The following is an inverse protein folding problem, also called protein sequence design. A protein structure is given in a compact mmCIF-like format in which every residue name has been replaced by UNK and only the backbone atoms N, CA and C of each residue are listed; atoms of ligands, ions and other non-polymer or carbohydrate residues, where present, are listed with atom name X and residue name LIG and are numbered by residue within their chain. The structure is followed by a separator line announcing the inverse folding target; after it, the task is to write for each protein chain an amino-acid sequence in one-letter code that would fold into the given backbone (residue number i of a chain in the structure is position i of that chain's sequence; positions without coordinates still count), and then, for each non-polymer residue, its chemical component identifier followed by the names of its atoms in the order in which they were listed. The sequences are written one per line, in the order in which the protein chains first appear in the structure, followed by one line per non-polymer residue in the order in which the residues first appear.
data_IF_814326124371
#
_entry.id   IF_814326124371
#
_cell.length_a   1.000
_cell.length_b   1.000
_cell.length_c   1.000
_cell.angle_alpha   90.00
_cell.angle_beta   90.00
_cell.angle_gamma   90.00
#
_symmetry.space_group_name_H-M   'P 1'
#
loop_
_entity.id
_entity.type
_entity.pdbx_description
1 polymer ?
#
# COMPACT_ATOMS: atom_id res chain seq x y z
N UNK A 1 15.13 -22.70 -30.92
CA UNK A 1 13.99 -21.91 -29.49
C UNK A 1 15.48 -21.32 -29.27
N UNK A 2 15.02 -20.19 -28.69
CA UNK A 2 16.17 -19.63 -27.51
C UNK A 2 15.72 -19.98 -26.12
N UNK A 3 16.40 -20.13 -25.47
CA UNK A 3 16.38 -20.26 -23.87
C UNK A 3 15.76 -19.00 -23.38
N UNK A 4 14.39 -18.90 -23.06
CA UNK A 4 14.35 -17.53 -22.48
C UNK A 4 14.99 -17.68 -20.82
N UNK A 5 15.91 -16.42 -20.58
CA UNK A 5 16.93 -16.70 -19.68
C UNK A 5 16.11 -16.55 -17.97
N UNK A 6 16.72 -17.38 -17.29
CA UNK A 6 16.20 -17.82 -15.99
C UNK A 6 15.25 -16.92 -14.98
N UNK A 7 15.92 -15.60 -15.38
CA UNK A 7 15.57 -14.63 -14.25
C UNK A 7 14.49 -14.09 -14.82
N UNK A 8 13.89 -13.89 -16.07
CA UNK A 8 12.66 -13.94 -16.58
C UNK A 8 11.51 -14.53 -16.44
N UNK A 9 12.01 -16.11 -15.77
CA UNK A 9 10.89 -17.31 -15.80
C UNK A 9 10.58 -17.48 -13.93
N UNK A 10 11.34 -16.56 -13.43
CA UNK A 10 11.34 -16.11 -12.03
C UNK A 10 10.38 -15.20 -11.77
N UNK A 11 11.12 -14.15 -12.73
CA UNK A 11 9.90 -12.73 -12.55
C UNK A 11 8.37 -13.12 -13.16
N UNK A 12 8.46 -13.68 -13.96
CA UNK A 12 7.23 -14.26 -14.44
C UNK A 12 6.48 -14.71 -13.44
N UNK A 13 6.77 -15.41 -12.74
CA UNK A 13 6.05 -16.36 -11.36
C UNK A 13 5.87 -15.35 -10.63
N UNK A 14 6.68 -14.64 -9.90
CA UNK A 14 6.12 -13.28 -9.08
C UNK A 14 4.91 -12.41 -9.11
N UNK A 15 5.25 -12.09 -10.81
CA UNK A 15 3.66 -11.58 -11.45
C UNK A 15 2.49 -11.69 -11.33
N UNK A 16 2.87 -13.28 -12.01
CA UNK A 16 1.79 -14.09 -12.12
C UNK A 16 0.74 -14.46 -10.55
N UNK A 17 1.88 -14.97 -9.92
CA UNK A 17 1.60 -15.08 -7.98
C UNK A 17 0.84 -13.56 -7.63
N UNK A 18 1.19 -12.90 -7.49
CA UNK A 18 0.66 -11.43 -7.07
C UNK A 18 -0.36 -10.89 -7.64
N UNK A 19 -0.67 -11.55 -9.27
CA UNK A 19 -1.74 -10.88 -9.48
C UNK A 19 -3.09 -12.11 -9.22
N UNK A 20 -2.53 -13.12 -9.30
CA UNK A 20 -3.33 -14.62 -8.61
C UNK A 20 -3.54 -14.11 -6.45
N UNK A 21 -2.96 -13.88 -6.46
CA UNK A 21 -2.73 -13.29 -4.42
C UNK A 21 -4.08 -12.37 -4.73
N UNK A 22 -3.98 -11.16 -5.29
CA UNK A 22 -4.26 -10.16 -5.46
C UNK A 22 -6.17 -10.92 -5.58
N UNK A 23 -6.34 -10.81 -6.75
CA UNK A 23 -7.67 -11.56 -7.04
C UNK A 23 -8.51 -13.16 -6.27
N UNK A 24 -7.75 -13.59 -5.87
CA UNK A 24 -8.76 -14.98 -5.19
C UNK A 24 -7.95 -14.73 -3.51
N UNK A 25 -7.62 -14.17 -3.18
CA UNK A 25 -6.69 -14.46 -1.96
C UNK A 25 -5.49 -15.30 -1.75
N UNK A 26 -4.42 -14.35 -1.10
CA UNK A 26 -3.69 -15.88 -1.19
C UNK A 26 -3.85 -17.07 -0.20
N UNK A 27 -4.60 -17.62 1.06
CA UNK A 27 -4.87 -18.39 0.63
C UNK A 27 -5.70 -19.70 0.28
N UNK A 28 -6.27 -19.04 -0.90
CA UNK A 28 -6.96 -19.89 -2.35
C UNK A 28 -5.96 -19.91 -2.89
N UNK A 29 -4.72 -19.58 -3.13
CA UNK A 29 -3.98 -19.80 -4.33
C UNK A 29 -2.97 -21.03 -3.99
N UNK A 30 -3.04 -22.17 -5.05
CA UNK A 30 -1.84 -22.98 -4.84
C UNK A 30 -0.60 -22.52 -5.43
N UNK A 31 0.64 -23.15 -5.35
CA UNK A 31 1.60 -23.75 -6.37
C UNK A 31 1.35 -24.46 -7.87
N UNK A 32 0.57 -25.24 -7.49
CA UNK A 32 -0.48 -25.75 -8.76
C UNK A 32 -0.69 -25.03 -9.56
N UNK A 33 -1.92 -24.12 -9.00
CA UNK A 33 -2.94 -22.89 -9.59
C UNK A 33 -1.74 -21.57 -10.43
N UNK A 34 -0.83 -21.72 -9.67
CA UNK A 34 0.48 -20.81 -10.57
C UNK A 34 0.90 -21.50 -11.40
N UNK A 35 1.14 -22.41 -11.62
CA UNK A 35 2.52 -23.23 -12.37
C UNK A 35 1.17 -23.55 -13.90
N UNK A 36 0.13 -23.92 -13.42
CA UNK A 36 -0.95 -24.00 -14.19
C UNK A 36 -1.31 -22.72 -14.90
N UNK A 37 -1.28 -21.56 -14.65
CA UNK A 37 -1.59 -20.17 -15.24
C UNK A 37 -0.49 -20.15 -15.94
N UNK A 38 0.76 -20.20 -15.75
CA UNK A 38 1.69 -19.62 -16.32
C UNK A 38 2.35 -20.65 -17.67
N UNK A 39 1.51 -22.18 -17.48
CA UNK A 39 1.57 -23.03 -18.68
C UNK A 39 3.09 -23.79 -18.00
N UNK A 40 3.80 -23.94 -17.21
CA UNK A 40 4.98 -24.29 -16.39
C UNK A 40 4.52 -25.68 -15.72
N UNK A 41 5.68 -26.53 -15.57
CA UNK A 41 5.65 -27.82 -14.66
C UNK A 41 5.97 -27.16 -13.35
N UNK A 42 5.37 -27.67 -12.44
CA UNK A 42 5.48 -27.58 -11.20
C UNK A 42 6.80 -27.31 -10.58
N UNK A 43 7.77 -28.73 -11.42
CA UNK A 43 9.06 -28.46 -11.12
C UNK A 43 9.72 -27.46 -11.11
N UNK A 44 9.28 -27.03 -12.37
CA UNK A 44 10.04 -25.37 -12.42
C UNK A 44 9.65 -24.23 -11.73
N UNK A 45 8.37 -24.63 -11.32
CA UNK A 45 7.74 -23.15 -10.03
C UNK A 45 9.28 -23.62 -8.98
N UNK A 46 8.87 -25.06 -8.91
CA UNK A 46 9.88 -25.12 -7.18
C UNK A 46 11.28 -25.21 -7.72
N UNK A 47 11.71 -25.38 -8.68
CA UNK A 47 13.45 -24.82 -8.99
C UNK A 47 13.78 -23.28 -8.53
N UNK A 48 12.85 -22.33 -8.84
CA UNK A 48 12.55 -20.79 -8.11
C UNK A 48 12.56 -20.74 -7.21
N UNK A 49 10.93 -21.37 -6.49
CA UNK A 49 10.43 -21.02 -5.67
C UNK A 49 9.96 -22.68 -4.38
N UNK A 50 11.38 -22.54 -3.46
CA UNK A 50 11.27 -24.26 -2.85
C UNK A 50 9.36 -24.16 -2.55
N UNK A 51 9.23 -23.12 -2.12
CA UNK A 51 7.59 -23.37 -1.33
C UNK A 51 7.09 -21.49 -1.35
N UNK A 52 5.77 -21.67 -1.11
CA UNK A 52 4.87 -20.52 -1.33
C UNK A 52 5.46 -19.14 -0.47
N UNK A 53 5.71 -19.83 1.09
CA UNK A 53 6.26 -18.67 1.77
C UNK A 53 7.14 -17.50 0.78
N UNK A 54 8.45 -18.34 0.33
CA UNK A 54 9.33 -18.26 -0.75
C UNK A 54 9.12 -16.87 -1.70
N UNK A 55 7.45 -16.96 -2.28
CA UNK A 55 6.75 -16.51 -3.24
C UNK A 55 6.59 -14.92 -2.24
N UNK A 56 5.98 -15.04 -0.93
CA UNK A 56 5.25 -14.21 -0.38
C UNK A 56 6.42 -13.66 -0.13
N UNK A 57 6.93 -13.90 0.95
CA UNK A 57 8.61 -13.30 1.16
C UNK A 57 9.36 -12.34 -0.13
N UNK A 58 9.07 -13.12 -1.54
CA UNK A 58 9.69 -12.36 -2.51
C UNK A 58 9.05 -10.89 -2.74
N UNK A 59 7.64 -11.36 -2.82
CA UNK A 59 7.07 -10.20 -3.07
C UNK A 59 6.73 -8.80 -2.11
N UNK A 60 6.55 -9.54 -0.36
CA UNK A 60 6.80 -8.62 -0.29
C UNK A 60 8.37 -7.58 -0.14
N UNK A 61 9.65 -8.47 -0.04
CA UNK A 61 10.65 -7.43 -0.37
C UNK A 61 10.76 -6.46 -1.47
N UNK A 62 10.04 -7.00 -2.74
CA UNK A 62 9.39 -6.30 -3.46
C UNK A 62 8.81 -4.64 -2.90
N UNK A 63 7.42 -4.84 -2.55
CA UNK A 63 6.51 -4.14 -2.09
C UNK A 63 7.58 -3.34 -1.03
N UNK A 64 8.46 -3.45 0.33
CA UNK A 64 8.94 -2.98 1.07
C UNK A 64 10.41 -2.26 0.26
N UNK A 65 10.72 -2.72 -1.07
CA UNK A 65 11.87 -1.38 -1.46
C UNK A 65 10.72 -0.28 -2.12
N UNK A 66 9.92 -0.40 -3.09
CA UNK A 66 8.91 0.13 -3.58
C UNK A 66 8.41 1.26 -2.49
N UNK A 67 7.78 1.07 -0.88
CA UNK A 67 7.15 1.41 0.03
C UNK A 67 8.63 2.12 -0.03
N UNK A 68 9.79 2.37 0.52
CA UNK A 68 10.56 2.87 1.22
C UNK A 68 11.35 4.00 0.00
N UNK A 69 10.94 3.59 -1.48
CA UNK A 69 10.99 4.58 -2.67
C UNK A 69 10.37 5.91 -2.57
N UNK A 70 8.69 5.37 -2.05
CA UNK A 70 7.69 6.07 -2.03
C UNK A 70 7.71 7.51 -0.71
N UNK A 71 8.15 6.64 0.65
CA UNK A 71 8.52 7.28 1.91
C UNK A 71 9.85 8.46 2.21
N UNK A 72 11.11 8.04 0.82
CA UNK A 72 11.66 8.42 1.24
C UNK A 72 11.28 10.04 0.74
N UNK A 73 10.44 10.66 -0.39
CA UNK A 73 9.51 11.78 -0.66
C UNK A 73 8.99 12.54 0.01
N UNK A 74 8.80 12.24 1.45
CA UNK A 74 8.23 12.56 2.28
C UNK A 74 8.51 13.96 3.01
N UNK A 75 9.67 14.05 3.00
CA UNK A 75 10.37 15.55 3.10
C UNK A 75 10.23 16.30 2.17
N UNK A 76 9.69 16.31 0.81
CA UNK A 76 9.57 17.28 -0.07
C UNK A 76 8.05 17.78 0.17
N UNK A 77 7.32 16.91 1.02
CA UNK A 77 6.09 17.61 0.83
C UNK A 77 5.80 19.14 1.60
N UNK A 78 5.34 20.22 0.56
CA UNK A 78 5.21 21.65 1.38
C UNK A 78 4.09 21.93 1.40
N UNK A 79 2.85 21.47 0.83
CA UNK A 79 1.61 21.54 0.94
C UNK A 79 0.41 21.09 0.31
N UNK A 80 -0.99 20.95 1.13
CA UNK A 80 -1.81 19.97 0.65
C UNK A 80 -1.62 18.93 -0.70
N UNK A 81 -1.40 19.85 -1.82
CA UNK A 81 -1.76 19.45 -3.02
C UNK A 81 -0.59 18.58 -3.06
N UNK A 82 0.44 18.69 -2.86
CA UNK A 82 1.81 17.43 -2.70
C UNK A 82 1.64 16.58 -1.75
N UNK A 83 0.82 16.78 -0.62
CA UNK A 83 0.17 15.63 0.53
C UNK A 83 -0.56 14.83 0.25
N UNK A 84 -1.80 15.14 -0.77
CA UNK A 84 -2.48 14.55 -1.99
C UNK A 84 -1.98 13.64 -2.74
N UNK A 85 -0.78 13.62 -3.55
CA UNK A 85 -0.03 13.12 -4.09
C UNK A 85 0.82 12.09 -3.60
N UNK A 86 1.06 12.39 -2.59
CA UNK A 86 2.04 11.53 -1.66
C UNK A 86 1.32 10.92 -1.22
N UNK A 87 -0.27 10.94 -0.69
CA UNK A 87 -1.36 9.77 -0.48
C UNK A 87 -1.52 8.98 -1.29
N UNK A 88 -2.01 9.49 -2.30
CA UNK A 88 -2.27 9.02 -3.89
C UNK A 88 -0.69 7.79 -4.24
N UNK A 89 -0.30 8.25 -4.45
CA UNK A 89 1.13 7.12 -4.38
C UNK A 89 1.29 6.34 -3.30
N UNK A 90 0.87 6.36 -1.95
CA UNK A 90 0.83 5.22 -1.24
C UNK A 90 0.33 4.34 -1.13
N UNK A 91 -1.21 5.05 -1.50
CA UNK A 91 -2.30 3.89 -1.63
C UNK A 91 -2.25 2.76 -3.08
N UNK A 92 -1.76 3.91 -4.41
CA UNK A 92 -1.53 2.91 -5.65
C UNK A 92 -0.86 1.54 -5.29
N UNK A 93 0.32 2.07 -4.37
CA UNK A 93 1.12 1.00 -3.93
C UNK A 93 0.71 -0.34 -3.42
N UNK A 94 -0.27 0.44 -2.22
CA UNK A 94 -0.94 -0.31 -1.01
C UNK A 94 -1.79 -1.44 -2.26
N UNK A 95 -2.82 -1.14 -3.32
CA UNK A 95 -3.69 -1.28 -3.87
C UNK A 95 -2.76 -2.50 -4.74
N UNK A 96 -1.51 -2.35 -5.85
CA UNK A 96 -0.88 -3.34 -6.15
C UNK A 96 -0.62 -4.33 -5.66
N UNK A 97 -0.10 -4.15 -3.64
CA UNK A 97 0.20 -5.08 -3.16
C UNK A 97 -1.33 -5.49 -2.02
N UNK A 98 -2.40 -5.16 -2.32
CA UNK A 98 -3.17 -5.39 -1.99
C UNK A 98 -3.75 -6.46 -0.87
N UNK A 99 -2.97 -7.49 -1.43
CA UNK A 99 -3.75 -9.40 -0.66
C UNK A 99 -2.78 -9.09 0.71
N UNK A 100 -1.58 -8.21 0.71
CA UNK A 100 -0.82 -8.03 2.04
C UNK A 100 -1.30 -7.69 3.53
N UNK A 101 -2.31 -6.54 2.73
CA UNK A 101 -3.12 -6.15 3.58
C UNK A 101 -4.62 -6.50 3.78
N UNK A 102 -5.16 -7.13 3.04
CA UNK A 102 -6.84 -7.99 2.67
C UNK A 102 -6.31 -9.34 3.68
N UNK A 103 -5.16 -9.96 3.70
CA UNK A 103 -5.03 -11.02 4.27
C UNK A 103 -4.06 -11.03 5.61
N UNK A 104 -3.46 -9.77 6.10
CA UNK A 104 -2.50 -9.36 7.03
C UNK A 104 -2.14 -9.89 8.32
N UNK A 105 -3.51 -10.42 9.08
CA UNK A 105 -3.58 -11.06 10.28
C UNK A 105 -3.18 -12.62 9.93
N UNK A 106 -3.43 -13.11 8.89
CA UNK A 106 -3.09 -14.38 8.84
C UNK A 106 -2.00 -15.11 8.39
N UNK A 107 -1.07 -13.91 7.53
CA UNK A 107 0.00 -13.74 6.67
C UNK A 107 1.19 -13.87 8.08
N UNK A 108 0.81 -12.96 9.11
CA UNK A 108 1.81 -12.44 9.95
C UNK A 108 2.07 -13.96 10.88
N UNK A 109 0.57 -14.27 11.03
CA UNK A 109 0.69 -15.35 12.37
C UNK A 109 1.45 -16.78 11.52
N UNK A 110 1.64 -17.06 10.70
CA UNK A 110 1.87 -17.83 9.40
C UNK A 110 3.23 -17.94 9.41
N UNK A 111 3.62 -16.54 9.17
CA UNK A 111 5.26 -16.33 8.76
C UNK A 111 5.95 -15.43 9.46
N UNK A 112 6.96 -15.59 10.22
CA UNK A 112 7.88 -15.09 11.38
C UNK A 112 8.44 -13.61 10.80
N UNK A 113 8.63 -14.16 9.36
CA UNK A 113 9.74 -12.70 8.90
C UNK A 113 9.02 -11.89 8.25
N UNK A 114 7.82 -12.47 7.75
CA UNK A 114 6.48 -10.75 7.68
C UNK A 114 6.53 -10.56 8.99
N UNK A 115 6.14 -10.93 10.22
CA UNK A 115 5.94 -10.55 11.07
C UNK A 115 7.03 -9.38 11.98
N UNK A 116 8.20 -10.16 11.76
CA UNK A 116 9.36 -8.75 12.35
C UNK A 116 9.12 -7.87 11.13
N UNK A 117 9.26 -7.81 9.40
CA UNK A 117 9.19 -7.07 8.75
C UNK A 117 7.95 -5.99 9.21
N UNK A 118 7.06 -6.58 8.70
CA UNK A 118 5.70 -5.22 9.00
C UNK A 118 5.89 -4.77 10.38
N UNK A 119 6.20 -4.96 11.12
CA UNK A 119 6.80 -3.90 12.42
C UNK A 119 7.62 -2.46 11.81
N UNK A 120 8.79 -2.85 11.07
CA UNK A 120 9.55 -1.98 10.70
C UNK A 120 8.79 -1.03 9.42
N UNK A 121 7.88 -2.14 8.54
CA UNK A 121 7.33 -1.32 7.38
C UNK A 121 5.90 -0.24 8.38
N UNK A 122 5.45 -0.34 9.78
CA UNK A 122 4.33 0.47 10.05
C UNK A 122 5.44 1.69 10.72
N UNK A 123 6.36 1.67 11.12
CA UNK A 123 7.66 2.05 12.26
C UNK A 123 7.99 3.36 11.09
N UNK A 124 8.41 2.57 9.89
CA UNK A 124 9.04 3.99 8.84
C UNK A 124 8.06 4.76 8.22
N UNK A 125 6.93 3.75 7.95
CA UNK A 125 5.26 4.96 7.56
C UNK A 125 5.05 5.76 8.58
N UNK A 126 4.80 5.80 9.91
CA UNK A 126 4.78 6.76 11.03
C UNK A 126 6.19 7.60 10.62
N UNK A 127 7.42 7.38 11.15
CA UNK A 127 8.39 8.19 10.69
C UNK A 127 7.93 9.12 9.40
N UNK A 128 7.84 8.78 8.43
CA UNK A 128 7.50 9.23 6.96
C UNK A 128 6.51 10.18 6.87
N UNK A 129 5.51 10.01 7.42
CA UNK A 129 4.10 10.64 7.65
C UNK A 129 4.82 12.10 9.02
N UNK A 130 5.43 11.64 9.82
CA UNK A 130 5.82 12.44 10.64
C UNK A 130 6.31 13.68 9.88
N UNK A 131 7.78 12.93 9.29
CA UNK A 131 8.52 14.08 8.26
C UNK A 131 7.57 14.84 7.46
N UNK A 132 6.79 14.27 6.54
CA UNK A 132 5.99 15.18 5.91
C UNK A 132 5.20 15.90 6.60
N UNK A 133 4.71 15.85 7.76
CA UNK A 133 4.02 17.16 8.43
C UNK A 133 4.79 17.98 8.99
N UNK A 134 6.29 17.52 9.57
CA UNK A 134 6.90 18.46 9.82
C UNK A 134 7.70 19.37 8.80
N UNK A 135 7.65 19.28 7.76
CA UNK A 135 8.03 20.06 5.87
C UNK A 135 7.25 20.59 5.56
N UNK A 136 5.23 20.08 5.68
CA UNK A 136 4.60 20.89 5.52
C UNK A 136 4.37 22.00 6.74
N UNK A 137 4.89 21.58 8.23
CA UNK A 137 4.60 22.71 9.17
C UNK A 137 6.00 24.10 8.40
N UNK A 138 6.93 23.34 8.48
CA UNK A 138 7.93 24.69 8.42
C UNK A 138 7.72 25.27 7.02
N UNK A 139 7.05 24.92 6.23
CA UNK A 139 6.46 25.78 5.05
C UNK A 139 5.53 26.24 5.13
N UNK A 140 4.97 26.44 6.72
CA UNK A 140 3.53 27.29 6.74
C UNK A 140 2.15 26.43 6.50
N UNK A 141 1.99 25.42 5.94
CA UNK A 141 0.67 24.91 5.09
C UNK A 141 0.18 24.54 6.47
N UNK A 142 0.67 23.76 7.33
CA UNK A 142 0.10 23.73 8.74
C UNK A 142 0.18 24.81 10.87
N UNK A 143 -0.52 24.14 11.01
CA UNK A 143 -0.42 25.05 12.51
C UNK A 143 -0.28 23.39 13.31
N UNK A 144 0.27 22.75 14.25
CA UNK A 144 0.28 21.77 15.02
C UNK A 144 1.17 22.25 16.05
N UNK A 145 0.49 21.51 17.22
CA UNK A 145 1.40 20.97 18.46
C UNK A 145 2.32 20.00 18.40
N UNK A 146 3.86 20.09 18.66
CA UNK A 146 4.29 19.08 18.59
C UNK A 146 4.31 17.59 19.10
N UNK A 147 3.44 18.12 20.41
CA UNK A 147 2.59 17.01 21.52
C UNK A 147 1.39 15.70 20.51
N UNK A 148 1.07 16.79 19.73
CA UNK A 148 -0.06 16.05 18.35
C UNK A 148 0.64 15.25 17.36
N UNK A 149 1.52 16.07 16.77
CA UNK A 149 2.48 15.36 15.68
C UNK A 149 2.56 13.62 15.54
N UNK A 150 3.05 13.08 16.49
CA UNK A 150 3.06 11.20 16.55
C UNK A 150 1.76 10.77 16.29
N UNK A 151 0.54 11.24 17.48
CA UNK A 151 -0.79 10.43 17.32
C UNK A 151 -1.19 10.88 16.33
N UNK A 152 -0.92 11.65 15.35
CA UNK A 152 -1.89 12.28 14.22
C UNK A 152 -0.84 11.47 13.11
N UNK A 153 0.02 11.32 12.85
CA UNK A 153 0.66 10.78 11.97
C UNK A 153 0.53 9.11 12.17
N UNK A 154 0.25 8.22 13.48
CA UNK A 154 -0.24 6.90 13.99
C UNK A 154 -1.77 6.89 13.73
N UNK A 155 -2.42 8.07 13.60
CA UNK A 155 -4.00 7.85 13.27
C UNK A 155 -3.68 7.52 11.55
N UNK A 156 -3.09 8.26 10.96
CA UNK A 156 -3.24 8.21 9.36
C UNK A 156 -2.36 6.92 8.99
N UNK A 157 -1.54 6.24 9.76
CA UNK A 157 -1.04 5.52 9.63
C UNK A 157 -1.83 4.15 9.57
N UNK A 158 -2.79 3.99 11.00
CA UNK A 158 -3.78 3.08 11.31
C UNK A 158 -4.79 3.58 9.82
N UNK A 159 -5.02 4.82 8.97
CA UNK A 159 -6.30 4.50 8.24
C UNK A 159 -5.52 3.79 6.83
N UNK A 160 -4.32 4.38 6.79
CA UNK A 160 -3.53 4.06 5.50
C UNK A 160 -3.36 2.22 5.39
N UNK A 161 -3.33 1.61 6.54
CA UNK A 161 -2.87 0.13 6.61
C UNK A 161 -4.46 -0.61 6.71
N UNK A 162 -5.62 0.01 7.14
CA UNK A 162 -6.75 -0.61 7.76
C UNK A 162 -7.99 0.06 6.76
N UNK A 163 -7.54 1.12 5.49
CA UNK A 163 -9.09 1.59 4.53
C UNK A 163 -9.65 0.82 3.72
N UNK A 164 -8.49 -0.12 3.40
CA UNK A 164 -8.75 -1.39 2.27
C UNK A 164 -9.88 -2.21 3.17
N UNK A 165 -9.31 -2.88 4.24
CA UNK A 165 -10.49 -3.69 4.98
C UNK A 165 -11.36 -2.80 5.35
N UNK A 166 -11.58 -1.85 5.95
CA UNK A 166 -12.87 -1.25 5.74
C UNK A 166 -13.76 -1.06 5.09
N UNK A 167 -13.30 -1.05 3.63
CA UNK A 167 -13.83 -0.86 1.89
C UNK A 167 -14.48 -2.20 1.68
N UNK A 168 -13.16 -3.25 2.16
CA UNK A 168 -13.88 -4.71 2.06
C UNK A 168 -15.04 -4.79 2.52
N UNK A 169 -15.24 -4.54 4.00
CA UNK A 169 -16.49 -4.98 4.56
C UNK A 169 -17.80 -4.09 3.96
N UNK A 170 -17.67 -2.77 3.55
CA UNK A 170 -18.67 -1.84 3.08
C UNK A 170 -19.26 -2.42 1.70
N UNK A 171 -18.31 -3.42 1.22
CA UNK A 171 -18.66 -4.05 -0.30
C UNK A 171 -17.89 -5.07 -0.74
N UNK A 172 -18.09 -6.49 -0.17
CA UNK A 172 -17.53 -7.52 0.12
C UNK A 172 -17.22 -7.99 -1.51
N UNK A 173 -17.56 -7.39 -2.23
CA UNK A 173 -18.17 -8.30 -3.80
C UNK A 173 -17.52 -7.32 -4.99
N UNK A 174 -17.25 -6.01 -4.81
CA UNK A 174 -16.57 -5.03 -5.68
C UNK A 174 -15.26 -4.24 -4.75
N UNK A 175 -15.60 -4.42 -3.65
CA UNK A 175 -14.82 -2.79 -2.93
C UNK A 175 -13.23 -3.44 -3.72
N UNK A 176 -12.60 -4.55 -3.79
CA UNK A 176 -11.43 -4.71 -4.06
C UNK A 176 -10.56 -5.57 -5.49
N UNK A 177 -11.92 -5.07 -6.24
CA UNK A 177 -11.83 -5.31 -8.07
C UNK A 177 -11.72 -3.93 -8.89
N UNK A 178 -10.94 -4.24 -9.88
CA UNK A 178 -10.08 -3.18 -10.52
C UNK A 178 -11.08 -1.72 -10.54
N UNK A 179 -12.41 -2.25 -10.75
CA UNK A 179 -13.47 -1.46 -10.91
C UNK A 179 -13.41 0.05 -10.33
N UNK A 180 -13.37 -0.63 -8.82
CA UNK A 180 -13.54 -0.29 -7.58
C UNK A 180 -12.25 0.98 -6.95
N UNK A 181 -11.22 0.42 -7.66
CA UNK A 181 -9.91 0.79 -7.34
C UNK A 181 -9.50 2.50 -7.16
N UNK A 182 -9.66 2.55 -8.00
CA UNK A 182 -9.74 4.13 -8.58
C UNK A 182 -10.57 5.04 -7.40
N UNK A 183 -11.42 4.93 -7.22
CA UNK A 183 -12.43 5.53 -5.98
C UNK A 183 -12.54 5.20 -4.91
N UNK A 184 -12.17 3.97 -4.55
CA UNK A 184 -11.41 3.72 -2.71
C UNK A 184 -9.85 4.29 -2.43
N UNK A 185 -9.08 4.29 -3.61
CA UNK A 185 -7.67 4.77 -3.21
C UNK A 185 -7.94 6.90 -3.34
N UNK A 186 -8.85 7.29 -3.86
CA UNK A 186 -8.95 8.62 -3.79
C UNK A 186 -9.93 9.22 -2.08
N UNK A 187 -11.04 8.31 -2.26
CA UNK A 187 -11.33 8.20 -0.97
C UNK A 187 -10.55 7.40 0.36
N UNK A 188 -9.67 7.24 0.43
CA UNK A 188 -8.56 6.62 1.42
C UNK A 188 -7.91 8.29 1.62
N UNK A 189 -7.38 8.80 0.43
CA UNK A 189 -6.58 9.78 0.20
C UNK A 189 -7.35 10.96 0.75
N UNK A 190 -8.45 11.20 0.71
CA UNK A 190 -9.33 12.36 1.79
C UNK A 190 -9.57 11.57 3.26
N UNK A 191 -9.82 10.68 3.47
CA UNK A 191 -9.86 10.40 4.66
C UNK A 191 -8.72 10.71 5.73
N UNK A 192 -7.31 10.01 4.93
CA UNK A 192 -6.30 10.74 5.70
C UNK A 192 -5.67 11.79 5.85
N UNK A 193 -6.62 12.71 4.90
CA UNK A 193 -5.49 14.18 4.86
C UNK A 193 -6.86 14.96 5.76
N UNK A 194 -8.05 14.67 5.91
CA UNK A 194 -9.07 14.72 6.68
C UNK A 194 -8.25 15.02 8.17
N UNK A 195 -7.56 13.99 8.61
CA UNK A 195 -7.42 14.37 9.84
C UNK A 195 -6.62 15.46 10.12
N UNK A 196 -5.66 16.37 8.91
CA UNK A 196 -5.22 17.06 9.13
C UNK A 196 -6.19 18.64 8.85
N UNK A 197 -7.68 18.50 8.80
CA UNK A 197 -8.43 19.88 8.72
C UNK A 197 -8.48 20.93 10.08
N UNK A 198 -8.40 19.92 11.13
CA UNK A 198 -8.12 21.29 12.43
C UNK A 198 -6.70 21.65 12.45
N UNK A 199 -5.97 21.86 11.56
CA UNK A 199 -4.44 21.75 11.81
C UNK A 199 -3.73 23.00 10.68
N UNK A 200 -4.64 22.37 9.59
CA UNK A 200 -4.72 23.26 8.08
C UNK A 200 -4.82 24.61 8.38
N UNK A 201 -3.72 25.47 7.58
CA UNK A 201 -4.36 27.28 7.47
C UNK A 201 -5.07 27.20 6.57
N UNK A 202 -6.00 28.56 6.75
CA UNK A 202 -7.44 28.66 5.71
C UNK A 202 -7.49 28.65 4.46
N UNK A 203 -6.07 28.62 3.96
CA UNK A 203 -5.94 28.55 2.01
C UNK A 203 -5.77 26.80 1.90
N UNK A 204 -5.25 26.23 2.55
CA UNK A 204 -4.93 24.62 2.59
C UNK A 204 -5.74 24.16 3.19
N UNK A 205 -6.95 24.21 3.86
CA UNK A 205 -7.95 23.83 3.98
C UNK A 205 -9.16 23.67 2.81
N UNK A 206 -8.89 25.31 2.55
CA UNK A 206 -10.08 25.25 1.35
C UNK A 206 -9.57 24.52 0.29
N UNK A 207 -8.27 24.37 0.01
CA UNK A 207 -8.05 23.62 -1.23
C UNK A 207 -7.96 22.22 -0.97
N UNK A 208 -8.16 21.68 -0.07
CA UNK A 208 -8.51 19.93 0.44
C UNK A 208 -9.53 19.59 0.27
N UNK A 209 -10.60 20.51 0.69
CA UNK A 209 -11.96 20.61 -0.19
C UNK A 209 -12.21 20.73 -1.16
N UNK A 210 -11.43 21.81 -1.39
CA UNK A 210 -11.56 21.38 -3.44
C UNK A 210 -11.26 20.10 -3.82
N UNK A 211 -10.29 19.85 -3.71
CA UNK A 211 -9.21 18.75 -4.43
C UNK A 211 -10.67 17.22 -4.09
N UNK A 212 -10.98 17.00 -3.03
CA UNK A 212 -12.32 15.97 -2.31
C UNK A 212 -13.48 16.45 -3.16
N UNK A 213 -13.69 17.72 -3.61
CA UNK A 213 -15.05 17.58 -4.22
C UNK A 213 -14.77 17.30 -5.80
N UNK A 214 -13.75 17.16 -6.07
CA UNK A 214 -13.58 17.31 -7.46
C UNK A 214 -13.43 15.65 -8.07
N UNK A 215 -12.96 14.85 -6.96
CA UNK A 215 -12.67 13.64 -6.93
C UNK A 215 -14.16 12.86 -6.30
N UNK A 216 -14.98 13.27 -6.06
CA UNK A 216 -16.52 12.93 -5.35
C UNK A 216 -17.40 13.09 -6.65
N UNK A 217 -17.30 14.29 -7.74
CA UNK A 217 -18.11 14.44 -8.45
C UNK A 217 -17.65 13.79 -10.15
N UNK A 218 -16.69 12.86 -9.75
CA UNK A 218 -16.13 12.02 -11.29
C UNK A 218 -16.81 10.44 -10.86
#
# INVERSE_FOLDING_TARGET
MVKKAPRRTAERILETTLELFNRFGEPNVSTTLISAELGISPGNLYYHYPAKDELINSLFDRYERSLNEVLNASDNVRDVEDAWFFMHTLFELIWQYRFLYRDLNDLLSKNRRLETHFQSVLKNKTRSIRAMLESMARAGALRMDVREMEPTATSMVVVLTYWLSFEYVRDPRNALEPESAQAALLRGGQHVLNLLVPYLEAQQRSHLLQLSGAYTSS
#
